data_IF_330623393760
#
_entry.id   IF_330623393760
#
_cell.length_a   1.000
_cell.length_b   1.000
_cell.length_c   1.000
_cell.angle_alpha   90.00
_cell.angle_beta   90.00
_cell.angle_gamma   90.00
#
_symmetry.space_group_name_H-M   'P 1'
#
loop_
_entity.id
_entity.type
_entity.pdbx_description
1 polymer ?
#
# COMPACT_ATOMS: atom_id res chain seq x y z
N UNK A 1 -40.64 -71.03 -16.44
CA UNK A 1 -40.59 -69.85 -17.20
C UNK A 1 -40.61 -68.44 -16.72
N UNK A 2 -41.48 -68.32 -15.84
CA UNK A 2 -41.95 -67.45 -14.74
C UNK A 2 -40.83 -66.93 -13.75
N UNK A 3 -40.06 -68.10 -13.19
CA UNK A 3 -38.82 -67.59 -12.45
C UNK A 3 -37.97 -67.23 -12.88
N UNK A 4 -37.38 -67.99 -13.94
CA UNK A 4 -36.30 -67.02 -14.78
C UNK A 4 -36.50 -65.60 -15.16
N UNK A 5 -37.50 -65.12 -16.08
CA UNK A 5 -37.92 -64.12 -16.06
C UNK A 5 -37.62 -62.72 -14.57
N UNK A 6 -38.08 -63.76 -13.61
CA UNK A 6 -37.88 -62.48 -12.52
C UNK A 6 -36.37 -62.50 -11.91
N UNK A 7 -35.49 -63.12 -12.04
CA UNK A 7 -34.21 -63.34 -11.83
C UNK A 7 -33.42 -62.39 -12.91
N UNK A 8 -34.13 -62.38 -14.44
CA UNK A 8 -33.17 -61.36 -15.47
C UNK A 8 -33.33 -60.23 -15.30
N UNK A 9 -34.80 -59.83 -14.64
CA UNK A 9 -35.19 -58.73 -14.44
C UNK A 9 -34.46 -58.01 -13.06
N UNK A 10 -34.40 -58.51 -12.12
CA UNK A 10 -33.68 -58.19 -11.11
C UNK A 10 -32.07 -58.48 -11.26
N UNK A 11 -31.09 -58.71 -12.37
CA UNK A 11 -29.97 -58.76 -12.89
C UNK A 11 -29.88 -57.45 -13.32
N UNK A 12 -31.02 -56.87 -14.25
CA UNK A 12 -31.04 -55.61 -15.01
C UNK A 12 -31.00 -54.94 -14.27
N UNK A 13 -32.07 -54.82 -13.42
CA UNK A 13 -32.49 -53.58 -12.11
C UNK A 13 -31.13 -53.07 -11.42
N UNK A 14 -30.10 -54.55 -11.22
CA UNK A 14 -28.71 -54.76 -10.39
C UNK A 14 -28.05 -53.63 -10.94
N UNK A 15 -27.79 -53.74 -12.53
CA UNK A 15 -26.92 -53.13 -13.47
C UNK A 15 -27.06 -52.09 -14.20
N UNK A 16 -28.37 -51.56 -13.80
CA UNK A 16 -28.60 -50.43 -14.34
C UNK A 16 -28.52 -49.10 -12.51
N UNK A 17 -28.38 -49.63 -12.21
CA UNK A 17 -27.84 -48.55 -10.63
C UNK A 17 -26.71 -48.81 -10.16
N UNK A 18 -25.79 -49.71 -11.06
CA UNK A 18 -24.29 -48.99 -11.09
C UNK A 18 -23.44 -47.96 -12.33
N UNK A 19 -24.71 -47.26 -13.51
CA UNK A 19 -24.07 -46.83 -14.27
C UNK A 19 -24.30 -45.13 -13.71
N UNK A 20 -24.84 -44.94 -12.85
CA UNK A 20 -24.67 -43.72 -12.52
C UNK A 20 -23.11 -42.55 -11.78
N UNK A 21 -22.79 -43.63 -11.17
CA UNK A 21 -21.95 -43.15 -10.64
C UNK A 21 -20.51 -42.75 -11.55
N UNK A 22 -19.97 -42.78 -12.87
CA UNK A 22 -19.17 -42.68 -13.59
C UNK A 22 -19.76 -41.22 -14.35
N UNK A 23 -21.02 -41.04 -14.40
CA UNK A 23 -21.71 -40.18 -14.69
C UNK A 23 -21.78 -38.71 -14.52
N UNK A 24 -21.65 -39.10 -13.11
CA UNK A 24 -22.01 -38.14 -12.45
C UNK A 24 -20.73 -37.67 -11.35
N UNK A 25 -19.80 -38.70 -11.13
CA UNK A 25 -18.50 -38.76 -10.07
C UNK A 25 -17.73 -38.74 -11.51
N UNK A 26 -16.68 -37.52 -11.35
CA UNK A 26 -15.28 -37.45 -12.09
C UNK A 26 -15.37 -36.19 -12.65
N UNK A 27 -14.47 -35.91 -13.46
CA UNK A 27 -13.79 -34.85 -13.83
C UNK A 27 -14.76 -33.90 -15.27
N UNK A 28 -15.63 -34.58 -15.32
CA UNK A 28 -16.94 -33.91 -16.33
C UNK A 28 -17.83 -32.96 -15.39
N UNK A 29 -17.71 -32.79 -14.54
CA UNK A 29 -18.30 -31.31 -13.91
C UNK A 29 -16.77 -29.92 -13.57
N UNK A 30 -15.88 -30.37 -13.57
CA UNK A 30 -14.92 -29.90 -13.92
C UNK A 30 -14.97 -28.79 -15.32
N UNK A 31 -15.12 -27.54 -15.02
CA UNK A 31 -15.11 -26.78 -16.26
C UNK A 31 -13.61 -26.55 -16.81
N UNK A 32 -13.46 -26.83 -17.72
CA UNK A 32 -11.83 -26.67 -17.98
C UNK A 32 -11.45 -25.82 -17.66
N UNK A 33 -12.58 -24.59 -18.14
CA UNK A 33 -12.12 -23.30 -18.66
C UNK A 33 -12.38 -22.33 -17.05
N UNK A 34 -12.71 -22.91 -16.03
CA UNK A 34 -12.48 -22.39 -14.42
C UNK A 34 -12.32 -23.51 -13.86
N UNK A 35 -10.48 -23.59 -13.77
CA UNK A 35 -10.06 -24.53 -12.60
C UNK A 35 -10.09 -24.10 -11.24
N UNK A 36 -10.08 -25.11 -10.51
CA UNK A 36 -10.56 -25.21 -8.68
C UNK A 36 -9.25 -24.62 -8.36
N UNK A 37 -8.62 -25.02 -8.84
CA UNK A 37 -7.18 -24.17 -8.29
C UNK A 37 -6.25 -23.25 -9.77
N UNK A 38 -6.11 -22.36 -9.31
CA UNK A 38 -4.63 -21.37 -10.26
C UNK A 38 -3.53 -21.70 -9.72
N UNK A 39 -2.57 -21.81 -10.58
CA UNK A 39 -1.23 -22.13 -9.69
C UNK A 39 -0.73 -20.87 -9.35
N UNK A 40 0.30 -20.88 -8.27
CA UNK A 40 0.83 -19.63 -7.31
C UNK A 40 1.42 -18.33 -8.63
N UNK A 41 1.93 -19.37 -9.81
CA UNK A 41 2.71 -18.39 -10.58
C UNK A 41 1.59 -17.51 -11.38
N UNK A 42 0.09 -17.49 -11.43
CA UNK A 42 -0.76 -17.29 -12.10
C UNK A 42 -1.44 -16.39 -11.26
N UNK A 43 -1.64 -17.01 -9.69
CA UNK A 43 -2.29 -16.07 -9.32
C UNK A 43 -1.23 -14.72 -8.58
N UNK A 44 -0.12 -14.90 -8.38
CA UNK A 44 0.65 -13.62 -8.01
C UNK A 44 0.83 -12.29 -8.61
N UNK A 45 0.71 -11.75 -10.26
CA UNK A 45 0.66 -10.78 -10.94
C UNK A 45 -0.44 -10.44 -10.61
N UNK A 46 -1.50 -10.82 -10.28
CA UNK A 46 -2.77 -10.51 -10.03
C UNK A 46 -3.28 -9.71 -9.13
N UNK A 47 -2.79 -10.40 -7.91
CA UNK A 47 -2.84 -9.23 -6.56
C UNK A 47 -1.70 -8.78 -5.97
N UNK A 48 -0.48 -8.32 -6.73
CA UNK A 48 0.20 -7.88 -7.24
C UNK A 48 -0.30 -6.17 -7.90
N UNK A 49 -0.70 -6.55 -9.17
CA UNK A 49 -1.42 -5.35 -9.80
C UNK A 49 -2.52 -4.69 -8.83
N UNK A 50 -3.28 -5.90 -8.13
CA UNK A 50 -4.35 -4.86 -7.40
C UNK A 50 -3.88 -4.08 -6.22
N UNK A 51 -2.80 -4.86 -5.65
CA UNK A 51 -2.02 -3.90 -4.41
C UNK A 51 -1.37 -2.22 -5.03
N UNK A 52 -0.79 -2.69 -6.28
CA UNK A 52 -0.13 -1.22 -7.08
C UNK A 52 -1.51 -0.10 -7.62
N UNK A 53 -2.88 -1.23 -7.98
CA UNK A 53 -4.10 -0.54 -8.50
C UNK A 53 -4.52 1.01 -6.97
N UNK A 54 -4.81 -0.63 -6.03
CA UNK A 54 -5.35 0.45 -4.81
C UNK A 54 -4.77 1.28 -4.20
N UNK A 55 -2.71 1.01 -3.60
CA UNK A 55 -2.42 2.44 -3.76
C UNK A 55 -1.72 3.48 -3.88
N UNK A 56 -1.90 3.18 -5.29
CA UNK A 56 -1.77 4.62 -6.36
C UNK A 56 -3.48 4.94 -6.42
N UNK A 57 -4.11 4.17 -6.26
CA UNK A 57 -5.57 4.63 -6.90
C UNK A 57 -6.23 5.34 -5.14
N UNK A 58 -6.97 4.65 -4.66
CA UNK A 58 -7.94 5.23 -4.06
C UNK A 58 -7.11 6.05 -2.67
N UNK A 59 -6.51 4.64 -2.08
CA UNK A 59 -5.30 5.60 -1.02
C UNK A 59 -4.37 6.55 -1.20
N UNK A 60 -3.88 6.39 -2.37
CA UNK A 60 -3.27 8.32 -2.50
C UNK A 60 -3.74 9.25 -3.22
N UNK A 61 -5.12 9.28 -3.58
CA UNK A 61 -6.05 10.10 -4.00
C UNK A 61 -6.38 10.80 -2.98
N UNK A 62 -7.11 10.09 -1.33
CA UNK A 62 -7.57 10.35 -0.54
C UNK A 62 -6.49 11.09 0.76
N UNK A 63 -5.69 10.32 0.77
CA UNK A 63 -4.54 10.69 1.62
C UNK A 63 -3.78 11.91 1.32
N UNK A 64 -3.25 11.79 0.01
CA UNK A 64 -3.05 13.15 -0.83
C UNK A 64 -3.67 14.35 -0.60
N UNK A 65 -4.86 14.43 -0.80
CA UNK A 65 -5.72 15.49 -0.01
C UNK A 65 -5.84 15.64 1.07
N UNK A 66 -6.02 14.73 1.83
CA UNK A 66 -5.99 14.97 3.51
C UNK A 66 -4.72 15.40 4.12
N UNK A 67 -3.38 14.89 3.08
CA UNK A 67 -2.58 16.13 3.30
C UNK A 67 -1.70 16.86 2.62
N UNK A 68 -2.78 17.87 2.00
CA UNK A 68 -3.05 18.73 1.33
C UNK A 68 -1.50 18.71 0.09
N UNK A 69 -1.03 17.77 -0.52
CA UNK A 69 -0.31 17.09 -1.58
C UNK A 69 -1.90 18.50 -3.04
N UNK A 70 -2.85 17.57 -2.75
CA UNK A 70 -3.80 17.75 -3.75
C UNK A 70 -4.64 18.35 -3.59
N UNK A 71 -6.09 18.68 -4.12
CA UNK A 71 -7.25 19.45 -3.97
C UNK A 71 -8.41 19.10 -4.76
N UNK A 72 -9.30 18.87 -3.99
CA UNK A 72 -10.65 18.77 -5.26
C UNK A 72 -11.40 19.88 -5.50
N UNK A 73 -11.13 20.30 -6.74
CA UNK A 73 -11.50 21.46 -7.06
C UNK A 73 -13.11 21.48 -7.86
N UNK A 74 -13.12 20.28 -8.41
CA UNK A 74 -14.91 20.14 -9.24
C UNK A 74 -15.73 19.09 -9.09
N UNK A 75 -16.72 18.88 -9.27
CA UNK A 75 -17.82 17.58 -8.96
C UNK A 75 -18.04 17.27 -7.38
N UNK A 76 -17.47 16.03 -7.51
CA UNK A 76 -17.64 15.42 -6.08
C UNK A 76 -15.98 15.54 -4.90
N UNK A 77 -15.71 15.70 -5.83
CA UNK A 77 -14.05 15.98 -5.25
C UNK A 77 -13.91 17.25 -4.50
N UNK A 78 -14.64 18.05 -5.09
CA UNK A 78 -14.64 19.74 -4.27
C UNK A 78 -15.52 19.05 -2.91
N UNK A 79 -16.53 18.38 -2.81
CA UNK A 79 -17.35 17.99 -1.77
C UNK A 79 -16.00 17.12 -0.50
N UNK A 80 -15.13 16.41 -1.03
CA UNK A 80 -14.12 15.65 -0.40
C UNK A 80 -13.28 16.63 0.06
N UNK A 81 -12.91 17.39 -0.85
CA UNK A 81 -11.62 18.19 -0.12
C UNK A 81 -12.11 19.30 0.89
N UNK A 82 -13.46 19.45 0.98
CA UNK A 82 -14.35 20.21 2.17
C UNK A 82 -14.41 19.29 3.32
N UNK A 83 -13.94 17.92 3.16
CA UNK A 83 -14.67 16.96 3.92
C UNK A 83 -16.11 16.74 4.55
N UNK A 84 -17.18 17.03 3.48
CA UNK A 84 -18.04 17.21 3.72
C UNK A 84 -18.93 15.31 2.95
N UNK A 85 -18.10 15.43 1.90
CA UNK A 85 -18.08 13.95 1.36
C UNK A 85 -17.43 13.25 1.58
N UNK A 86 -16.52 13.10 2.27
CA UNK A 86 -16.57 11.80 3.26
C UNK A 86 -17.18 10.98 3.61
N UNK A 87 -18.20 10.62 2.83
CA UNK A 87 -18.93 9.58 3.67
C UNK A 87 -18.67 8.15 3.87
N UNK A 88 -18.93 7.01 4.45
CA UNK A 88 -18.41 5.65 4.58
C UNK A 88 -18.20 5.11 3.23
N UNK A 89 -19.78 5.56 2.39
CA UNK A 89 -19.12 4.70 1.01
C UNK A 89 -18.36 4.74 -0.22
N UNK A 90 -17.80 6.15 0.41
CA UNK A 90 -16.38 6.44 -0.51
C UNK A 90 -15.12 5.84 -0.27
N UNK A 91 -14.92 4.68 0.95
CA UNK A 91 -14.01 3.97 0.90
C UNK A 91 -14.86 2.60 0.85
N UNK A 92 -15.77 1.76 0.12
CA UNK A 92 -16.34 0.47 0.18
C UNK A 92 -15.31 0.22 -1.04
N UNK A 93 -15.07 0.71 -2.07
CA UNK A 93 -14.81 0.08 -3.44
C UNK A 93 -12.84 0.05 -2.97
N UNK A 94 -11.97 0.64 -1.95
CA UNK A 94 -10.89 0.45 -1.52
C UNK A 94 -11.05 -0.56 -0.39
N UNK A 95 -12.07 -0.87 0.19
CA UNK A 95 -12.18 -1.76 1.45
C UNK A 95 -12.25 -2.80 0.84
N UNK A 96 -13.37 -3.35 -0.54
CA UNK A 96 -13.63 -4.74 -0.89
C UNK A 96 -12.09 -4.76 -1.41
N UNK A 97 -11.80 -3.86 -1.95
CA UNK A 97 -10.33 -4.41 -2.99
C UNK A 97 -9.07 -5.02 -2.48
N UNK A 98 -8.87 -4.46 -0.73
CA UNK A 98 -8.12 -4.79 0.29
C UNK A 98 -8.82 -6.39 0.88
N UNK A 99 -9.51 -6.23 0.80
CA UNK A 99 -10.12 -7.70 1.28
C UNK A 99 -10.37 -8.41 0.70
N UNK A 100 -11.03 -8.61 -1.12
CA UNK A 100 -11.36 -9.42 -1.67
C UNK A 100 -10.19 -9.93 -2.85
N UNK A 101 -9.57 -8.80 -2.98
CA UNK A 101 -9.24 -9.02 -4.11
C UNK A 101 -7.05 -9.35 -3.84
N UNK A 102 -7.03 -8.71 -2.64
CA UNK A 102 -5.89 -8.92 -1.74
C UNK A 102 -5.18 -9.88 -1.09
N UNK A 103 -6.35 -9.64 0.01
CA UNK A 103 -5.67 -10.40 1.67
C UNK A 103 -6.44 -11.46 1.04
N UNK A 104 -7.71 -11.87 0.71
CA UNK A 104 -8.38 -13.36 0.62
C UNK A 104 -7.65 -14.14 -0.49
N UNK A 105 -7.11 -13.71 -1.25
CA UNK A 105 -6.13 -13.99 -2.29
C UNK A 105 -4.97 -14.41 -1.94
N UNK A 106 -4.00 -13.85 -0.86
CA UNK A 106 -2.89 -13.86 -0.68
C UNK A 106 -2.72 -15.16 0.38
N UNK A 107 -3.99 -15.32 1.27
CA UNK A 107 -4.32 -16.36 2.18
C UNK A 107 -4.45 -17.85 1.78
N UNK A 108 -5.45 -17.83 0.22
CA UNK A 108 -5.24 -18.88 -0.68
C UNK A 108 -4.21 -19.21 -0.62
N UNK A 109 -3.36 -18.54 -1.42
CA UNK A 109 -1.91 -18.37 -1.97
C UNK A 109 -0.70 -19.24 -0.75
N UNK A 110 -0.92 -18.51 0.28
CA UNK A 110 -0.42 -18.80 1.87
C UNK A 110 -0.38 -20.37 2.28
N UNK A 111 -1.56 -20.85 1.57
CA UNK A 111 -2.05 -22.12 2.06
C UNK A 111 -1.41 -23.25 1.05
N UNK A 112 -1.15 -22.65 0.04
CA UNK A 112 -0.63 -23.71 -1.28
C UNK A 112 0.51 -23.32 -1.21
N UNK A 113 1.51 -22.64 -0.98
CA UNK A 113 3.28 -22.42 -0.97
C UNK A 113 3.37 -22.98 0.65
N UNK A 114 2.22 -22.88 1.71
CA UNK A 114 2.92 -23.94 2.87
C UNK A 114 3.12 -25.63 2.29
N UNK A 115 1.43 -25.68 1.94
CA UNK A 115 1.59 -27.24 1.44
C UNK A 115 2.46 -27.57 0.33
N UNK A 116 3.02 -26.72 -0.13
CA UNK A 116 3.78 -27.11 -1.03
C UNK A 116 5.49 -26.88 -0.88
N UNK A 117 5.71 -26.34 0.24
CA UNK A 117 7.20 -26.39 0.66
C UNK A 117 7.79 -25.29 -0.20
N UNK A 118 6.81 -23.73 -0.61
CA UNK A 118 7.22 -23.24 -1.54
C UNK A 118 7.83 -21.87 -0.82
N UNK A 119 8.95 -21.82 0.38
CA UNK A 119 9.36 -21.34 0.87
C UNK A 119 9.79 -19.52 0.64
N UNK A 120 10.11 -19.38 -0.44
CA UNK A 120 10.19 -18.35 -1.41
C UNK A 120 9.45 -17.31 -1.83
N UNK A 121 8.10 -18.15 -1.95
CA UNK A 121 7.33 -17.55 -2.48
C UNK A 121 6.08 -17.32 -1.14
N UNK A 122 6.20 -18.12 -0.38
CA UNK A 122 5.68 -17.60 1.08
C UNK A 122 6.21 -16.71 1.77
N UNK A 123 7.39 -15.98 2.14
CA UNK A 123 8.05 -15.10 2.31
C UNK A 123 8.09 -13.99 1.35
N UNK A 124 7.68 -14.03 -0.03
CA UNK A 124 7.29 -12.86 -0.93
C UNK A 124 5.54 -12.61 -0.26
N UNK A 125 4.79 -13.94 -0.09
CA UNK A 125 3.22 -13.11 0.58
C UNK A 125 3.47 -12.49 1.53
N UNK A 126 4.31 -13.09 2.50
CA UNK A 126 4.36 -12.66 3.73
C UNK A 126 4.40 -10.94 3.77
N UNK A 127 5.51 -10.45 3.10
CA UNK A 127 6.05 -8.95 3.00
C UNK A 127 4.40 -8.33 2.11
N UNK A 128 4.10 -8.76 1.09
CA UNK A 128 2.70 -8.11 0.87
C UNK A 128 1.69 -7.91 1.50
N UNK A 129 1.49 -8.91 2.16
CA UNK A 129 0.10 -8.58 3.27
C UNK A 129 0.60 -7.78 4.19
N UNK A 130 1.99 -8.17 4.61
CA UNK A 130 2.35 -6.63 5.79
C UNK A 130 2.09 -5.26 5.15
N UNK A 131 2.60 -5.09 3.97
CA UNK A 131 2.12 -4.09 3.20
C UNK A 131 0.82 -3.55 3.32
N UNK A 132 0.07 -4.68 2.61
CA UNK A 132 -1.54 -4.62 2.29
C UNK A 132 -2.18 -4.00 4.08
N UNK A 133 -1.91 -4.95 4.93
CA UNK A 133 -2.18 -4.46 6.35
C UNK A 133 -1.64 -3.26 6.60
N UNK A 134 -0.31 -3.38 6.83
CA UNK A 134 0.00 -1.54 6.94
C UNK A 134 -0.88 -0.58 6.68
N UNK A 135 -0.96 -0.70 5.28
CA UNK A 135 -1.18 0.74 4.40
C UNK A 135 -2.83 0.59 4.89
N UNK A 136 -3.70 -0.26 4.93
CA UNK A 136 -5.27 -0.41 5.29
C UNK A 136 -5.04 0.16 6.97
N UNK A 137 -4.60 -0.17 7.43
CA UNK A 137 -5.06 -0.27 9.25
C UNK A 137 -4.22 1.24 9.81
N UNK A 138 -3.40 1.83 8.62
CA UNK A 138 -3.00 3.35 9.07
C UNK A 138 -4.09 3.85 8.89
N UNK A 139 -4.99 3.84 7.50
CA UNK A 139 -6.53 4.39 7.75
C UNK A 139 -7.20 4.42 8.55
N UNK A 140 -7.89 2.90 8.44
CA UNK A 140 -9.18 2.73 9.36
C UNK A 140 -9.11 2.40 10.75
N UNK A 141 -7.41 2.25 11.12
CA UNK A 141 -7.35 2.01 12.49
C UNK A 141 -7.33 0.33 12.72
N UNK A 142 -8.21 -0.35 13.76
CA UNK A 142 -8.55 -1.60 14.43
C UNK A 142 -9.74 -2.07 12.61
N UNK A 143 -9.39 -3.21 12.43
CA UNK A 143 -9.71 -3.52 11.19
C UNK A 143 -9.99 -5.37 11.27
N UNK A 144 -10.92 -5.77 10.99
CA UNK A 144 -11.31 -7.64 10.85
C UNK A 144 -10.12 -8.40 10.61
N UNK A 145 -9.37 -9.17 10.73
CA UNK A 145 -8.56 -9.57 10.49
C UNK A 145 -7.92 -11.49 10.45
N UNK A 146 -7.76 -11.30 12.19
CA UNK A 146 -7.75 -13.00 12.93
C UNK A 146 -9.14 -13.43 12.52
N UNK A 147 -9.95 -13.09 13.05
CA UNK A 147 -11.53 -13.66 12.82
C UNK A 147 -12.22 -13.38 11.42
N UNK A 148 -11.59 -12.36 10.58
CA UNK A 148 -11.84 -12.52 8.86
C UNK A 148 -11.53 -13.20 7.91
N UNK A 149 -11.98 -12.98 6.62
CA UNK A 149 -11.51 -13.90 5.32
C UNK A 149 -12.00 -15.31 5.88
N UNK A 150 -12.85 -15.44 6.35
CA UNK A 150 -13.15 -17.30 6.93
C UNK A 150 -15.01 -17.23 6.13
N UNK A 151 -15.13 -16.14 4.97
CA UNK A 151 -16.40 -16.36 4.13
C UNK A 151 -17.69 -16.95 4.95
N UNK A 152 -18.56 -17.73 4.92
CA UNK A 152 -19.55 -17.82 5.48
C UNK A 152 -19.32 -18.58 7.04
N UNK A 153 -18.04 -18.78 7.55
CA UNK A 153 -17.84 -19.34 9.31
C UNK A 153 -17.54 -18.28 9.81
N UNK A 154 -17.27 -16.63 9.24
CA UNK A 154 -17.33 -15.81 10.14
C UNK A 154 -17.90 -14.05 9.50
N UNK A 155 -19.69 -14.45 9.40
CA UNK A 155 -19.93 -13.75 8.57
C UNK A 155 -20.46 -12.21 9.15
N UNK A 156 -19.81 -11.71 10.59
CA UNK A 156 -19.63 -11.20 11.63
C UNK A 156 -18.33 -10.97 12.30
N UNK A 157 -17.28 -10.87 11.45
CA UNK A 157 -15.65 -10.47 12.18
C UNK A 157 -15.73 -10.04 13.09
N UNK A 158 -15.04 -9.99 14.20
CA UNK A 158 -14.22 -9.39 15.08
C UNK A 158 -13.54 -8.36 14.67
N UNK A 159 -12.91 -7.17 15.23
CA UNK A 159 -12.19 -6.02 15.28
C UNK A 159 -11.13 -6.70 15.67
N UNK A 160 -9.60 -6.73 15.35
CA UNK A 160 -8.24 -6.88 15.37
C UNK A 160 -7.74 -5.32 16.15
N UNK A 161 -7.31 -5.10 17.45
CA UNK A 161 -6.61 -3.92 17.48
C UNK A 161 -5.51 -3.44 16.49
N UNK A 162 -5.21 -2.08 16.33
CA UNK A 162 -4.37 -1.50 15.11
C UNK A 162 -3.05 -2.57 15.83
N UNK A 163 -2.69 -2.49 17.23
CA UNK A 163 -1.89 -3.44 17.63
C UNK A 163 -1.49 -4.52 17.37
N UNK A 164 -2.67 -5.05 17.75
CA UNK A 164 -2.58 -6.59 17.08
C UNK A 164 -2.60 -7.13 15.51
N UNK A 165 -2.55 -6.13 14.77
CA UNK A 165 -2.38 -5.78 13.08
C UNK A 165 -1.12 -5.77 12.80
N UNK A 166 -0.74 -4.74 13.52
CA UNK A 166 1.00 -4.25 13.57
C UNK A 166 1.72 -6.05 14.33
N UNK A 167 1.61 -6.06 15.08
CA UNK A 167 2.19 -7.56 15.82
C UNK A 167 2.10 -8.61 14.56
N UNK A 168 1.17 -8.58 13.88
CA UNK A 168 1.31 -9.48 12.35
C UNK A 168 1.58 -9.19 11.66
N UNK A 169 2.16 -7.60 11.50
CA UNK A 169 2.40 -7.16 10.36
C UNK A 169 3.87 -7.18 10.82
N UNK A 170 4.17 -7.08 12.01
CA UNK A 170 6.18 -7.64 12.16
C UNK A 170 6.49 -8.64 11.91
N UNK A 171 5.59 -9.77 12.75
CA UNK A 171 6.12 -11.19 12.61
C UNK A 171 6.17 -11.76 11.17
N UNK A 172 4.79 -11.20 10.19
CA UNK A 172 5.39 -12.08 8.87
C UNK A 172 6.34 -11.09 8.19
N UNK A 173 6.82 -9.84 8.62
CA UNK A 173 8.45 -9.31 7.78
C UNK A 173 9.56 -10.17 8.67
N UNK A 174 9.31 -10.78 9.84
CA UNK A 174 10.28 -11.41 10.47
C UNK A 174 10.42 -12.93 10.03
N UNK A 175 9.02 -13.64 9.60
CA UNK A 175 8.94 -14.48 8.96
C UNK A 175 9.24 -14.64 7.62
N UNK A 176 9.19 -14.19 6.71
CA UNK A 176 9.98 -13.27 5.27
C UNK A 176 11.26 -13.25 5.38
N UNK A 177 11.79 -12.88 6.09
CA UNK A 177 13.47 -12.44 6.09
C UNK A 177 14.13 -13.96 6.88
N UNK A 178 13.15 -15.18 7.47
CA UNK A 178 13.92 -15.79 7.75
C UNK A 178 13.61 -16.79 6.67
N UNK A 179 12.76 -17.10 5.84
CA UNK A 179 12.47 -18.04 4.76
C UNK A 179 13.53 -17.34 3.08
N UNK A 180 13.23 -16.00 3.59
CA UNK A 180 14.45 -15.83 1.93
C UNK A 180 16.35 -16.21 2.69
N UNK A 181 16.46 -16.35 3.55
CA UNK A 181 17.75 -16.57 4.35
C UNK A 181 17.81 -18.29 4.27
N UNK A 182 16.70 -19.06 4.07
CA UNK A 182 16.48 -20.72 4.23
C UNK A 182 16.14 -21.45 2.58
N UNK A 183 16.28 -22.22 2.58
CA UNK A 183 15.76 -22.96 1.30
C UNK A 183 14.85 -22.55 0.42
N UNK A 184 15.31 -22.95 -0.74
CA UNK A 184 14.02 -21.74 -1.69
C UNK A 184 12.55 -22.49 -1.76
N UNK A 185 12.74 -24.01 -1.56
CA UNK A 185 11.73 -24.75 -2.22
C UNK A 185 11.84 -25.49 -3.39
N UNK A 186 10.55 -26.32 -3.85
CA UNK A 186 10.75 -27.19 -5.09
C UNK A 186 10.19 -25.95 -6.36
N UNK A 187 9.73 -24.58 -5.94
CA UNK A 187 9.61 -23.50 -6.90
C UNK A 187 10.06 -22.28 -6.66
N UNK A 188 10.55 -21.45 -7.13
CA UNK A 188 11.20 -20.17 -6.79
C UNK A 188 10.11 -19.35 -7.65
N UNK A 189 9.92 -18.04 -7.28
CA UNK A 189 9.67 -16.41 -7.28
C UNK A 189 10.46 -16.30 -9.05
N UNK A 190 9.66 -15.91 -9.77
CA UNK A 190 10.51 -15.78 -11.36
C UNK A 190 9.37 -14.72 -11.83
N UNK A 191 9.94 -14.54 -13.41
CA UNK A 191 9.09 -13.78 -14.26
C UNK A 191 7.28 -13.18 -13.60
N UNK A 192 6.87 -13.70 -13.42
CA UNK A 192 5.52 -13.77 -13.03
C UNK A 192 5.86 -12.16 -11.67
N UNK A 193 6.48 -12.59 -10.72
CA UNK A 193 7.08 -11.06 -10.19
C UNK A 193 6.94 -10.03 -10.46
N UNK A 194 6.00 -9.28 -10.72
CA UNK A 194 5.52 -7.95 -11.38
C UNK A 194 6.47 -6.91 -10.76
N UNK A 195 6.74 -7.01 -9.59
CA UNK A 195 7.24 -6.33 -8.15
C UNK A 195 9.07 -6.02 -8.86
N UNK A 196 9.67 -7.23 -8.49
CA UNK A 196 11.29 -7.72 -8.48
C UNK A 196 11.68 -9.31 -9.40
N UNK A 197 10.71 -9.29 -10.30
CA UNK A 197 11.17 -10.39 -11.64
C UNK A 197 11.49 -11.64 -10.85
N UNK A 198 11.65 -12.13 -9.45
CA UNK A 198 11.51 -13.30 -8.67
C UNK A 198 13.06 -13.15 -7.45
N UNK A 199 13.65 -11.57 -7.86
CA UNK A 199 15.06 -11.53 -6.94
C UNK A 199 14.67 -10.93 -5.51
N UNK A 200 15.24 -12.32 -4.45
CA UNK A 200 15.18 -12.56 -3.07
C UNK A 200 15.59 -11.30 -2.53
N UNK A 201 16.66 -10.95 -2.91
CA UNK A 201 17.60 -10.21 -2.71
C UNK A 201 16.40 -8.42 -2.34
N UNK A 202 16.19 -8.13 -3.32
CA UNK A 202 15.33 -7.13 -3.55
C UNK A 202 13.80 -7.41 -2.60
N UNK A 203 13.54 -8.25 -2.23
CA UNK A 203 12.29 -8.42 -1.24
C UNK A 203 12.62 -8.17 0.07
N UNK A 204 14.24 -9.00 0.33
CA UNK A 204 14.70 -8.72 1.44
C UNK A 204 14.64 -7.36 1.72
N UNK A 205 14.85 -6.49 1.21
CA UNK A 205 15.24 -5.16 1.36
C UNK A 205 13.78 -4.87 1.83
N UNK A 206 12.87 -5.00 0.71
CA UNK A 206 11.71 -4.60 0.69
C UNK A 206 10.87 -5.13 2.60
N UNK A 207 11.16 -5.69 2.78
CA UNK A 207 11.03 -6.53 3.92
C UNK A 207 11.67 -5.75 5.53
N UNK A 208 12.95 -5.41 5.58
CA UNK A 208 13.60 -3.78 6.12
C UNK A 208 13.11 -2.93 5.72
N UNK A 209 12.71 -2.58 4.93
CA UNK A 209 12.20 -1.22 4.68
C UNK A 209 10.61 -0.80 5.24
N UNK A 210 9.81 -2.02 4.76
CA UNK A 210 8.61 -2.27 5.60
C UNK A 210 8.45 -1.97 6.99
N UNK A 211 9.33 -3.11 7.82
CA UNK A 211 10.11 -2.49 8.95
C UNK A 211 10.61 -1.17 9.78
N UNK A 212 11.69 -0.50 8.86
CA UNK A 212 11.67 0.26 8.97
C UNK A 212 10.34 1.58 9.17
N UNK A 213 9.29 1.74 8.23
CA UNK A 213 8.38 2.16 8.51
C UNK A 213 7.35 2.26 9.48
N UNK A 214 7.03 0.73 9.92
CA UNK A 214 6.46 0.29 11.29
C UNK A 214 7.42 0.77 12.36
N UNK A 215 8.38 0.79 12.56
CA UNK A 215 9.06 0.81 13.73
C UNK A 215 8.74 2.59 14.00
N UNK A 216 9.04 3.52 12.98
CA UNK A 216 8.59 4.97 12.66
C UNK A 216 7.54 5.23 13.22
N UNK A 217 6.23 4.39 13.06
CA UNK A 217 4.77 4.15 13.84
C UNK A 217 4.41 4.24 15.12
N UNK A 218 5.92 3.54 15.53
CA UNK A 218 5.62 3.63 17.19
C UNK A 218 6.90 4.03 18.17
N UNK A 219 7.68 4.98 17.24
CA UNK A 219 8.69 5.04 18.02
C UNK A 219 9.79 5.05 17.99
N UNK A 220 9.73 4.06 17.72
CA UNK A 220 11.43 3.05 17.89
C UNK A 220 12.40 3.33 16.83
N UNK A 221 12.91 4.39 16.96
CA UNK A 221 13.77 5.38 15.61
C UNK A 221 15.07 4.33 15.64
N UNK A 222 15.58 4.04 16.81
CA UNK A 222 16.79 3.90 16.73
C UNK A 222 16.78 1.96 15.82
N UNK A 223 15.55 1.85 16.04
CA UNK A 223 15.20 0.58 15.43
C UNK A 223 15.16 0.49 13.67
N UNK A 224 14.22 1.98 13.54
CA UNK A 224 13.82 2.46 12.25
C UNK A 224 15.06 2.67 11.76
N UNK A 225 15.58 3.40 12.12
CA UNK A 225 17.28 3.26 11.18
C UNK A 225 18.21 2.20 11.11
N UNK A 226 18.01 1.47 11.90
CA UNK A 226 18.81 0.05 12.00
C UNK A 226 18.44 -0.82 10.39
N UNK A 227 16.69 -1.05 10.50
CA UNK A 227 16.48 -1.22 9.29
C UNK A 227 16.38 -0.65 7.99
N UNK A 228 15.95 0.67 8.15
CA UNK A 228 16.16 1.50 6.72
C UNK A 228 17.69 1.68 6.15
N UNK A 229 18.67 1.25 6.99
CA UNK A 229 19.78 0.74 6.62
C UNK A 229 20.29 -0.30 5.66
N UNK A 230 19.22 -1.32 5.92
CA UNK A 230 19.45 -2.77 5.54
C UNK A 230 18.05 -2.45 4.27
N UNK A 231 17.48 -1.97 4.77
CA UNK A 231 16.85 -1.36 3.11
C UNK A 231 17.34 -1.41 1.92
N UNK A 232 16.89 -0.20 1.21
CA UNK A 232 16.81 -0.26 -0.69
C UNK A 232 18.19 0.83 -0.09
N UNK A 233 19.41 0.72 -1.41
CA UNK A 233 20.78 0.72 -1.17
C UNK A 233 20.68 1.96 -2.13
N UNK A 234 19.41 2.11 -3.31
CA UNK A 234 19.23 2.84 -4.63
C UNK A 234 17.72 3.13 -4.97
N UNK A 235 17.54 3.85 -5.79
CA UNK A 235 16.39 4.10 -6.25
C UNK A 235 15.69 2.50 -7.18
N UNK A 236 16.74 1.82 -7.80
CA UNK A 236 16.69 0.81 -8.57
C UNK A 236 15.72 -0.34 -7.80
N UNK A 237 15.72 -0.32 -6.31
CA UNK A 237 15.17 -1.31 -5.58
C UNK A 237 13.91 -1.18 -5.42
N UNK A 238 13.26 -0.01 -5.01
CA UNK A 238 12.26 0.45 -4.94
C UNK A 238 10.89 -0.27 -5.17
N UNK A 239 10.26 -0.61 -4.43
CA UNK A 239 9.17 -1.70 -4.61
C UNK A 239 8.13 -1.01 -5.10
N UNK A 240 8.16 -1.17 -6.32
CA UNK A 240 7.18 -0.44 -7.71
C UNK A 240 6.42 -1.30 -8.56
N UNK A 241 5.93 -0.74 -9.11
CA UNK A 241 4.80 -1.69 -10.09
C UNK A 241 4.90 -0.76 -11.41
N UNK A 242 5.48 -0.58 -13.21
CA UNK A 242 5.75 -0.02 -13.80
C UNK A 242 4.25 -0.92 -14.74
N UNK A 243 3.65 0.55 -15.21
CA UNK A 243 2.39 0.13 -16.00
C UNK A 243 2.52 0.19 -17.11
N UNK A 244 2.46 -0.96 -18.04
CA UNK A 244 3.03 -1.05 -19.43
C UNK A 244 2.45 -0.04 -20.85
N UNK A 245 0.91 0.22 -20.40
CA UNK A 245 0.40 1.24 -21.76
C UNK A 245 -0.82 1.58 -21.05
N UNK A 246 -1.25 2.42 -22.31
CA UNK A 246 -2.68 3.30 -22.14
C UNK A 246 -3.99 2.18 -21.90
N UNK A 247 -3.83 1.25 -22.22
CA UNK A 247 -4.98 -0.18 -21.76
C UNK A 247 -4.90 -0.54 -20.12
N UNK A 248 -3.62 -0.59 -19.55
CA UNK A 248 -3.43 -0.92 -18.72
C UNK A 248 -2.91 0.15 -17.45
N UNK A 249 -3.10 1.59 -18.03
CA UNK A 249 -2.25 2.60 -17.50
C UNK A 249 -2.49 2.72 -15.90
N UNK A 250 -1.89 3.58 -15.66
CA UNK A 250 -1.47 3.92 -14.19
C UNK A 250 -2.65 4.78 -13.76
N UNK A 251 -3.15 4.47 -12.36
CA UNK A 251 -4.36 5.13 -11.51
C UNK A 251 -5.01 6.40 -11.33
N UNK A 252 -3.55 7.42 -11.49
CA UNK A 252 -3.69 8.93 -11.65
C UNK A 252 -3.73 9.31 -12.98
N UNK A 253 -3.46 8.02 -14.12
CA UNK A 253 -3.46 8.70 -15.51
C UNK A 253 -5.34 8.44 -15.74
N UNK A 254 -5.41 7.06 -15.71
CA UNK A 254 -6.65 6.84 -15.53
C UNK A 254 -7.41 7.80 -14.99
N UNK A 255 -7.53 8.31 -13.75
CA UNK A 255 -8.23 9.05 -13.20
C UNK A 255 -8.20 10.58 -13.94
N UNK A 256 -7.24 11.22 -14.18
CA UNK A 256 -7.20 12.16 -15.05
C UNK A 256 -7.80 12.26 -16.39
N UNK A 257 -7.62 11.58 -17.18
CA UNK A 257 -8.01 10.91 -18.44
C UNK A 257 -9.68 11.11 -18.11
N UNK A 258 -10.19 11.01 -17.73
CA UNK A 258 -11.78 10.27 -17.41
C UNK A 258 -12.47 10.99 -16.63
N UNK A 259 -11.57 12.00 -15.68
CA UNK A 259 -11.91 12.96 -14.76
C UNK A 259 -11.12 14.47 -14.60
N UNK A 260 -10.87 14.56 -15.92
CA UNK A 260 -9.99 15.81 -16.25
C UNK A 260 -10.68 17.26 -15.13
N UNK A 261 -9.51 17.91 -14.64
CA UNK A 261 -10.11 19.49 -13.88
C UNK A 261 -10.73 18.60 -12.31
N UNK A 262 -10.88 17.69 -12.18
CA UNK A 262 -11.36 17.41 -10.94
C UNK A 262 -10.38 17.85 -9.47
N UNK A 263 -9.30 17.34 -9.96
CA UNK A 263 -7.96 17.42 -8.68
C UNK A 263 -7.22 18.66 -9.41
N UNK A 264 -6.30 19.24 -8.20
CA UNK A 264 -5.11 19.92 -9.01
C UNK A 264 -4.18 20.17 -7.98
N UNK A 265 -3.06 20.57 -7.76
CA UNK A 265 -1.73 20.82 -7.13
C UNK A 265 -2.55 21.94 -6.41
N UNK A 266 -2.54 21.03 -4.58
CA UNK A 266 -2.67 22.18 -3.14
C UNK A 266 -1.80 23.36 -2.94
N UNK A 267 -2.63 24.50 -3.01
CA UNK A 267 -1.93 25.54 -2.88
C UNK A 267 -0.89 25.80 -1.25
N UNK A 268 -1.14 25.05 -0.32
CA UNK A 268 -0.45 24.73 0.42
C UNK A 268 1.16 24.16 0.22
N UNK A 269 0.88 23.02 -0.57
CA UNK A 269 2.29 22.26 -1.50
C UNK A 269 2.91 23.29 -2.30
N UNK A 270 2.18 24.30 -3.18
CA UNK A 270 2.84 25.26 -3.50
C UNK A 270 3.42 26.21 -2.74
N UNK A 271 2.88 26.87 -1.80
CA UNK A 271 3.77 27.54 -1.05
C UNK A 271 4.05 27.69 -0.83
N UNK A 272 4.51 26.06 -0.08
CA UNK A 272 5.78 25.60 0.86
C UNK A 272 6.94 25.88 -0.33
N UNK A 273 6.66 25.04 -1.16
CA UNK A 273 7.79 24.92 -2.62
C UNK A 273 8.34 26.15 -3.03
N UNK A 274 7.49 27.48 -2.79
CA UNK A 274 7.70 28.72 -3.45
C UNK A 274 8.88 28.93 -2.09
N UNK A 275 8.60 29.12 -1.04
CA UNK A 275 8.90 29.27 0.21
C UNK A 275 10.60 28.95 0.21
N UNK A 276 10.56 27.61 -0.20
CA UNK A 276 12.25 26.76 -0.31
C UNK A 276 12.62 27.41 -1.53
N UNK A 277 12.06 28.21 -2.51
CA UNK A 277 12.81 28.71 -3.58
C UNK A 277 12.88 27.16 -4.77
N UNK A 278 11.96 26.13 -4.46
CA UNK A 278 12.17 25.24 -5.26
C UNK A 278 11.19 24.90 -6.36
N UNK A 279 11.13 25.93 -7.35
CA UNK A 279 11.06 26.57 -8.66
C UNK A 279 11.56 25.18 -9.95
N UNK A 280 12.67 24.14 -9.68
CA UNK A 280 12.68 23.46 -10.70
C UNK A 280 11.42 22.25 -10.10
N UNK A 281 11.28 21.51 -9.25
CA UNK A 281 10.65 20.61 -8.31
C UNK A 281 9.60 20.57 -8.82
N UNK A 282 8.69 22.41 -8.69
CA UNK A 282 7.50 23.01 -8.53
C UNK A 282 7.31 22.73 -10.32
N UNK A 283 7.83 23.23 -10.65
CA UNK A 283 7.34 23.31 -12.12
C UNK A 283 7.21 22.25 -13.33
N UNK A 284 8.21 20.73 -12.47
CA UNK A 284 7.61 19.26 -12.76
C UNK A 284 5.93 19.16 -12.30
N UNK A 285 6.07 18.89 -10.89
CA UNK A 285 4.70 18.80 -9.99
C UNK A 285 3.63 19.68 -10.38
N UNK A 286 3.80 20.38 -10.47
CA UNK A 286 2.70 21.64 -10.75
C UNK A 286 2.13 21.76 -11.82
N UNK A 287 2.33 21.01 -12.75
CA UNK A 287 1.88 21.25 -14.34
C UNK A 287 0.56 20.64 -14.77
N UNK A 288 -0.35 21.29 -14.30
CA UNK A 288 -2.15 21.43 -14.29
C UNK A 288 -2.09 20.31 -14.93
N UNK A 289 -1.51 19.19 -14.08
CA UNK A 289 -2.26 17.90 -14.41
C UNK A 289 -2.86 17.22 -15.57
N UNK A 290 -1.96 17.49 -16.89
CA UNK A 290 -2.46 17.35 -17.81
C UNK A 290 -1.33 15.82 -18.24
N UNK A 291 -1.91 15.41 -19.38
CA UNK A 291 -1.53 14.37 -20.29
C UNK A 291 0.27 14.34 -20.12
N UNK A 292 0.96 15.18 -20.32
CA UNK A 292 2.30 15.55 -19.75
C UNK A 292 3.00 15.62 -18.95
N UNK A 293 2.41 15.26 -17.76
CA UNK A 293 2.37 15.22 -16.11
C UNK A 293 3.37 13.90 -15.61
N UNK A 294 4.41 13.58 -15.22
CA UNK A 294 5.50 13.00 -15.08
C UNK A 294 4.56 11.76 -14.36
N UNK A 295 3.66 12.28 -13.59
CA UNK A 295 2.94 11.33 -12.95
C UNK A 295 1.38 10.61 -13.37
N UNK A 296 1.07 12.01 -14.59
CA UNK A 296 0.10 11.16 -15.45
C UNK A 296 0.28 10.86 -17.21
N UNK A 297 1.31 9.98 -16.95
CA UNK A 297 1.39 9.21 -18.30
C UNK A 297 0.99 7.71 -17.85
N UNK A 298 0.72 7.08 -19.94
CA UNK A 298 0.02 6.01 -19.38
C UNK A 298 0.89 4.70 -18.75
N UNK A 299 1.92 5.18 -18.72
CA UNK A 299 3.30 3.84 -18.45
C UNK A 299 3.70 4.20 -17.09
N UNK A 300 3.06 5.25 -16.12
CA UNK A 300 3.35 5.43 -15.06
C UNK A 300 4.02 4.43 -14.29
N UNK A 301 5.71 4.78 -13.69
CA UNK A 301 5.73 4.37 -12.31
C UNK A 301 5.31 4.24 -11.09
N UNK A 302 4.26 3.07 -10.39
CA UNK A 302 3.59 3.12 -9.27
C UNK A 302 4.95 3.32 -8.37
N UNK A 303 5.54 3.76 -7.24
CA UNK A 303 6.13 3.81 -6.47
C UNK A 303 5.54 3.22 -5.38
N UNK A 304 5.60 2.25 -4.45
CA UNK A 304 5.41 2.09 -3.33
C UNK A 304 6.03 1.97 -1.72
N UNK A 305 6.87 1.57 -1.75
CA UNK A 305 7.56 1.88 -0.87
C UNK A 305 9.68 2.16 -1.55
N UNK A 306 10.61 3.36 -1.15
CA UNK A 306 11.52 4.12 -1.84
C UNK A 306 12.65 4.30 -1.33
N UNK A 307 13.55 4.24 -2.04
CA UNK A 307 15.06 4.59 -1.02
C UNK A 307 14.89 5.64 -0.69
N UNK A 308 14.09 6.93 -1.24
CA UNK A 308 14.61 8.37 -1.05
C UNK A 308 13.47 8.55 0.50
N UNK A 309 12.44 7.91 0.79
CA UNK A 309 11.78 7.43 2.17
C UNK A 309 12.87 6.73 3.27
N UNK A 310 13.74 5.77 2.53
CA UNK A 310 14.36 5.47 3.58
C UNK A 310 15.42 6.37 4.27
N UNK A 311 15.94 6.97 3.19
CA UNK A 311 16.50 7.66 3.37
C UNK A 311 16.17 9.23 4.64
N UNK A 312 14.94 9.40 4.49
CA UNK A 312 14.33 10.35 5.21
C UNK A 312 14.36 9.87 6.94
N UNK A 313 13.54 8.53 6.84
CA UNK A 313 13.76 7.55 7.95
C UNK A 313 15.06 8.26 8.56
N UNK A 314 16.28 7.01 8.07
CA UNK A 314 17.56 7.81 8.65
C UNK A 314 17.89 9.29 9.56
N UNK A 315 17.37 10.39 9.01
CA UNK A 315 17.51 11.46 9.01
C UNK A 315 16.48 11.96 9.91
N UNK A 316 15.60 11.45 10.17
CA UNK A 316 14.46 11.76 11.52
C UNK A 316 14.80 11.33 12.33
N UNK A 317 14.80 10.11 12.86
CA UNK A 317 15.65 9.11 13.33
C UNK A 317 16.49 10.05 14.28
N UNK A 318 17.86 10.38 13.40
CA UNK A 318 18.92 11.01 13.81
C UNK A 318 18.77 12.97 14.49
N UNK A 319 17.70 13.04 14.13
CA UNK A 319 17.41 14.35 14.64
C UNK A 319 16.77 13.62 15.61
N UNK A 320 15.68 13.12 15.78
CA UNK A 320 15.31 12.70 17.27
C UNK A 320 16.12 11.92 18.38
N UNK A 321 17.03 11.20 17.83
CA UNK A 321 18.54 10.90 18.80
C UNK A 321 19.21 12.10 19.17
N UNK A 322 19.30 12.83 18.69
CA UNK A 322 20.83 14.17 19.09
C UNK A 322 20.00 15.44 18.13
N UNK A 323 19.89 16.64 18.72
CA UNK A 323 19.40 18.14 18.75
C UNK A 323 20.49 18.44 17.58
N UNK A 324 19.96 18.60 16.05
CA UNK A 324 20.52 19.34 15.45
C UNK A 324 21.42 18.36 14.30
N UNK A 325 21.34 16.94 14.63
CA UNK A 325 21.44 15.92 13.86
C UNK A 325 23.04 15.67 13.76
N UNK A 326 23.19 14.82 13.42
CA UNK A 326 24.93 13.97 12.96
C UNK A 326 25.13 14.49 11.34
N UNK A 327 26.21 14.24 11.07
CA UNK A 327 26.79 14.12 9.84
C UNK A 327 25.75 13.06 9.14
N UNK A 328 26.09 11.58 9.62
CA UNK A 328 25.02 10.85 8.44
C UNK A 328 23.99 11.59 9.07
N UNK A 329 23.18 11.53 9.63
CA UNK A 329 21.60 12.27 9.42
C UNK A 329 21.45 13.33 8.14
N UNK A 330 22.72 14.12 8.08
CA UNK A 330 22.33 15.18 7.28
C UNK A 330 22.99 14.73 5.92
N UNK A 331 23.62 13.68 5.81
CA UNK A 331 24.17 12.93 4.67
C UNK A 331 22.95 12.18 3.77
N UNK A 332 21.96 11.19 4.97
CA UNK A 332 20.96 11.09 4.42
C UNK A 332 19.37 11.93 3.52
N UNK A 333 19.70 13.07 5.27
CA UNK A 333 18.50 14.08 4.43
C UNK A 333 18.68 14.49 2.88
N UNK A 334 20.54 15.18 2.62
CA UNK A 334 20.39 15.46 1.13
C UNK A 334 20.05 14.25 0.29
N UNK A 335 20.99 13.22 0.38
CA UNK A 335 20.48 12.05 -0.70
C UNK A 335 18.70 11.51 -0.46
N UNK A 336 18.22 11.88 0.54
CA UNK A 336 16.82 11.67 -0.13
C UNK A 336 16.15 13.07 -0.77
N UNK A 337 16.53 13.83 -0.82
CA UNK A 337 16.35 15.13 -1.32
C UNK A 337 17.01 14.72 -3.02
N UNK A 338 17.65 14.42 -3.15
CA UNK A 338 18.75 13.97 -4.40
C UNK A 338 18.25 13.18 -5.09
N UNK A 339 17.38 12.00 -4.53
CA UNK A 339 16.46 10.94 -5.29
C UNK A 339 15.47 11.37 -5.52
N UNK A 340 14.38 12.28 -4.94
CA UNK A 340 13.39 13.68 -5.48
C UNK A 340 13.49 14.02 -6.74
N UNK A 341 14.54 14.82 -6.58
CA UNK A 341 15.03 15.69 -7.76
C UNK A 341 15.41 14.65 -8.92
N UNK A 342 16.17 13.59 -8.80
CA UNK A 342 16.60 12.58 -9.77
C UNK A 342 15.11 11.48 -10.56
N UNK A 343 14.24 11.38 -9.65
CA UNK A 343 12.68 11.30 -9.38
C UNK A 343 12.13 12.09 -10.68
N UNK A 344 12.51 12.97 -10.62
CA UNK A 344 11.49 13.95 -11.70
C UNK A 344 12.30 13.97 -12.67
N UNK A 345 13.12 13.31 -12.93
CA UNK A 345 13.90 14.12 -13.66
C UNK A 345 14.85 14.76 -14.10
N UNK A 346 15.26 15.80 -13.05
CA UNK A 346 15.89 16.96 -12.53
C UNK A 346 17.66 16.32 -12.27
N UNK A 347 17.94 16.87 -12.99
CA UNK A 347 20.23 16.73 -12.46
C UNK A 347 20.70 17.25 -11.96
N UNK A 348 21.88 17.27 -11.47
CA UNK A 348 22.36 17.67 -10.25
C UNK A 348 23.13 18.93 -10.27
N UNK A 349 22.78 19.30 -11.41
CA UNK A 349 23.05 21.35 -11.29
C UNK A 349 21.55 21.99 -10.90
N UNK A 350 20.49 20.96 -10.87
CA UNK A 350 19.36 21.79 -10.13
C UNK A 350 19.45 21.65 -8.56
N UNK A 351 19.72 20.59 -8.08
CA UNK A 351 19.78 20.10 -7.08
C UNK A 351 21.08 20.65 -5.99
N UNK A 352 22.14 20.89 -7.00
CA UNK A 352 23.03 21.82 -6.20
C UNK A 352 22.56 23.19 -6.04
N UNK A 353 21.82 23.95 -6.75
CA UNK A 353 21.08 24.71 -6.74
C UNK A 353 20.15 25.03 -5.71
N UNK A 354 19.53 23.95 -5.26
CA UNK A 354 18.31 24.15 -4.14
C UNK A 354 19.38 23.87 -2.95
N UNK A 355 20.09 22.93 -2.99
CA UNK A 355 20.62 22.91 -1.37
C UNK A 355 21.59 24.01 -1.08
N UNK A 356 22.07 24.85 -1.75
CA UNK A 356 22.48 26.07 -2.24
C UNK A 356 21.89 27.16 -1.08
N UNK A 357 20.58 27.21 -0.99
CA UNK A 357 19.71 27.68 -0.36
C UNK A 357 19.57 27.33 1.15
N UNK A 358 19.83 28.21 2.45
CA UNK A 358 20.43 28.17 3.77
C UNK A 358 19.33 27.59 4.38
N UNK A 359 17.84 27.71 4.07
CA UNK A 359 16.89 27.06 4.33
C UNK A 359 16.67 25.38 4.18
N UNK A 360 17.39 24.81 3.36
CA UNK A 360 17.42 23.71 2.72
C UNK A 360 18.72 23.21 3.29
N UNK A 361 20.00 23.54 2.71
CA UNK A 361 21.42 23.29 3.19
C UNK A 361 21.53 23.73 4.60
N UNK A 362 21.00 23.50 5.27
CA UNK A 362 21.21 24.22 6.31
C UNK A 362 22.59 23.48 7.43
N UNK A 363 23.13 22.32 7.12
CA UNK A 363 24.29 22.15 7.70
C UNK A 363 24.06 21.17 8.57
N UNK A 364 25.12 20.09 9.15
CA UNK A 364 25.20 19.55 9.99
C UNK A 364 25.51 20.27 11.64
N UNK A 365 24.62 19.55 12.41
CA UNK A 365 24.52 20.35 13.64
C UNK A 365 23.34 21.52 13.76
N UNK A 366 22.35 21.92 13.09
CA UNK A 366 21.35 22.57 12.03
C UNK A 366 20.05 22.01 11.72
N UNK A 367 20.30 20.50 11.64
CA UNK A 367 18.98 19.65 10.95
C UNK A 367 17.87 19.64 11.98
N UNK A 368 16.47 20.14 11.93
CA UNK A 368 15.33 20.20 12.62
C UNK A 368 14.86 19.07 12.42
N UNK A 369 13.77 18.36 13.10
CA UNK A 369 12.65 17.23 12.66
C UNK A 369 11.91 18.23 11.27
N UNK A 370 11.66 19.17 11.67
CA UNK A 370 10.52 20.48 10.68
C UNK A 370 11.62 20.29 9.19
N UNK A 371 12.49 20.36 9.13
CA UNK A 371 13.12 20.39 8.20
C UNK A 371 13.51 19.34 7.34
N UNK A 372 13.76 18.18 8.10
CA UNK A 372 13.82 16.83 7.34
C UNK A 372 12.33 16.78 6.73
N UNK A 373 10.96 17.00 7.46
CA UNK A 373 9.44 16.33 7.24
C UNK A 373 9.09 17.38 6.36
N UNK A 374 9.75 18.42 5.96
CA UNK A 374 8.85 19.61 4.86
C UNK A 374 9.67 18.88 3.56
N UNK A 375 11.18 18.64 3.58
CA UNK A 375 11.41 17.67 2.24
C UNK A 375 10.87 16.14 2.26
N UNK A 376 10.84 15.52 3.22
CA UNK A 376 10.12 14.32 3.28
C UNK A 376 9.02 14.50 1.83
N UNK A 377 8.22 15.39 2.78
CA UNK A 377 6.26 15.95 2.66
C UNK A 377 6.29 16.32 0.47
N UNK A 378 8.23 16.73 0.34
CA UNK A 378 7.86 16.96 -0.80
C UNK A 378 8.49 15.67 -2.07
N UNK A 379 9.14 15.30 -0.95
CA UNK A 379 9.80 14.18 -2.09
C UNK A 379 8.87 12.97 -2.16
N UNK A 380 7.86 12.65 -1.32
CA UNK A 380 7.00 11.78 -1.20
C UNK A 380 5.58 12.02 -1.64
N UNK A 381 5.95 13.07 -2.42
CA UNK A 381 4.24 13.52 -3.52
C UNK A 381 3.60 12.05 -4.44
N UNK A 382 2.40 12.47 -4.50
CA UNK A 382 1.15 11.35 -4.44
C UNK A 382 1.30 9.88 -3.81
N UNK A 383 2.45 9.78 -2.84
CA UNK A 383 2.30 8.91 -2.02
C UNK A 383 1.43 8.47 0.01
N UNK A 384 0.83 7.71 -0.29
CA UNK A 384 0.06 7.79 1.04
C UNK A 384 0.32 7.94 2.28
N UNK A 385 1.68 7.59 2.03
CA UNK A 385 2.60 7.75 3.44
C UNK A 385 2.79 9.04 3.97
N UNK A 386 2.74 10.06 3.08
CA UNK A 386 2.89 11.62 3.71
C UNK A 386 1.66 12.07 4.68
N UNK A 387 -0.28 11.51 4.29
CA UNK A 387 -1.18 11.59 5.21
C UNK A 387 -0.60 10.86 6.56
N UNK A 388 -0.04 9.70 6.98
CA UNK A 388 0.28 9.17 7.76
C UNK A 388 1.46 10.09 8.97
N UNK A 389 2.60 10.54 7.90
CA UNK A 389 3.67 11.37 8.33
C UNK A 389 3.01 12.55 8.94
N UNK A 390 1.91 13.64 8.42
CA UNK A 390 1.42 14.54 8.84
C UNK A 390 0.90 13.93 10.22
N UNK A 391 -0.19 12.95 10.35
CA UNK A 391 -1.17 12.80 11.33
C UNK A 391 0.14 12.38 12.59
N UNK A 392 1.44 11.78 12.10
CA UNK A 392 2.55 11.00 13.33
C UNK A 392 3.25 12.43 13.86
N UNK A 393 3.53 13.45 13.33
CA UNK A 393 4.44 14.80 13.01
C UNK A 393 3.57 15.81 13.40
N UNK A 394 2.86 16.68 12.66
CA UNK A 394 1.98 17.88 12.08
C UNK A 394 2.50 18.28 11.74
N UNK A 395 3.68 18.01 10.79
CA UNK A 395 4.16 18.76 9.62
C UNK A 395 4.12 18.28 8.19
N UNK A 396 3.67 19.24 7.69
CA UNK A 396 3.53 20.65 8.23
C UNK A 396 2.37 20.94 8.36
N UNK A 397 2.28 22.03 8.98
CA UNK A 397 1.42 22.67 9.68
C UNK A 397 0.06 22.72 8.56
N UNK A 398 -0.77 21.76 8.64
CA UNK A 398 -1.97 22.40 7.65
C UNK A 398 -2.60 23.36 8.74
N UNK A 399 -3.36 23.89 7.69
CA UNK A 399 -4.96 24.38 7.87
C UNK A 399 -6.09 23.69 7.23
N UNK A 400 -6.95 23.45 8.15
CA UNK A 400 -8.02 22.73 7.59
C UNK A 400 -8.67 23.78 6.39
N UNK A 401 -9.25 22.44 5.35
CA UNK A 401 -9.80 23.83 4.17
C UNK A 401 -11.69 23.78 4.27
N UNK A 402 -11.44 23.00 5.57
CA UNK A 402 -13.36 23.48 6.45
C UNK A 402 -13.35 22.63 7.60
N UNK A 403 -14.10 23.55 8.56
CA UNK A 403 -14.43 23.37 9.60
C UNK A 403 -12.91 23.58 10.50
N UNK A 404 -12.70 22.60 11.55
CA UNK A 404 -11.68 23.04 12.84
C UNK A 404 -10.74 22.15 12.67
N UNK A 405 -10.71 21.01 11.86
CA UNK A 405 -9.27 19.81 12.03
C UNK A 405 -9.58 19.46 10.42
N UNK A 406 -8.36 18.98 10.28
CA UNK A 406 -8.18 17.88 9.05
C UNK A 406 -8.68 16.53 9.45
N UNK A 407 -9.47 15.35 8.99
CA UNK A 407 -9.08 14.34 8.94
C UNK A 407 -8.67 13.55 9.48
N UNK A 408 -8.21 12.74 10.51
CA UNK A 408 -7.74 11.89 11.31
C UNK A 408 -7.40 10.22 11.23
N UNK A 409 -8.69 9.50 10.42
CA UNK A 409 -8.95 8.66 9.86
C UNK A 409 -9.62 8.43 9.16
N UNK A 410 -9.98 7.53 8.23
CA UNK A 410 -11.21 6.92 7.36
C UNK A 410 -11.75 6.31 8.12
N UNK A 411 -13.58 6.56 7.71
CA UNK A 411 -14.36 5.87 7.51
C UNK A 411 -14.40 4.10 6.99
N UNK A 412 -14.99 3.69 8.17
CA UNK A 412 -15.17 2.15 7.36
C UNK A 412 -15.89 2.31 6.17
N UNK A 413 -15.97 0.78 5.34
CA UNK A 413 -17.11 0.93 4.37
C UNK A 413 -18.35 0.52 4.93
N UNK A 414 -19.49 1.54 3.84
CA UNK A 414 -20.70 0.96 4.23
C UNK A 414 -21.41 0.36 4.21
N UNK A 415 -20.85 -1.19 4.25
CA UNK A 415 -21.28 -2.56 3.97
C UNK A 415 -20.69 -2.79 5.59
N UNK A 416 -19.45 -2.78 6.21
CA UNK A 416 -19.38 -3.02 7.72
C UNK A 416 -20.15 -2.56 8.35
N UNK A 417 -21.00 -1.10 8.24
CA UNK A 417 -21.76 -0.53 9.53
C UNK A 417 -22.84 -1.05 9.52
N UNK A 418 -23.14 -1.84 7.75
CA UNK A 418 -24.43 -2.16 7.84
C UNK A 418 -24.66 -3.50 7.81
N UNK A 419 -23.69 -4.42 8.08
CA UNK A 419 -24.02 -6.17 7.51
C UNK A 419 -23.03 -6.62 8.70
N UNK A 420 -22.18 -6.07 8.97
CA UNK A 420 -21.13 -6.51 10.91
C UNK A 420 -21.74 -6.39 12.15
N UNK A 421 -22.45 -6.94 12.83
CA UNK A 421 -22.86 -6.67 14.41
C UNK A 421 -21.67 -5.95 14.94
N UNK A 422 -20.45 -6.82 14.57
CA UNK A 422 -18.93 -6.53 16.01
C UNK A 422 -18.37 -5.02 15.19
N UNK A 423 -18.65 -4.27 14.11
CA UNK A 423 -18.33 -3.32 13.46
C UNK A 423 -18.98 -1.96 14.76
N UNK A 424 -17.92 -1.07 14.93
CA UNK A 424 -18.20 0.26 15.36
C UNK A 424 -19.55 0.90 14.30
N UNK A 425 -20.46 1.53 15.15
CA UNK A 425 -21.47 2.58 14.50
C UNK A 425 -20.96 3.41 13.90
N UNK A 426 -21.18 4.29 12.91
CA UNK A 426 -20.81 5.26 12.28
C UNK A 426 -20.65 6.38 13.46
N UNK A 427 -21.57 6.67 13.90
CA UNK A 427 -21.77 7.66 14.77
C UNK A 427 -20.67 7.59 15.99
N UNK A 428 -20.54 6.20 16.52
CA UNK A 428 -18.92 6.03 17.28
C UNK A 428 -17.38 6.32 16.63
N UNK A 429 -17.49 6.61 14.99
CA UNK A 429 -16.63 6.68 14.17
C UNK A 429 -16.17 8.17 13.70
N UNK A 430 -15.65 9.29 14.43
CA UNK A 430 -15.67 10.34 14.17
C UNK A 430 -14.10 10.72 13.59
N UNK A 431 -14.21 10.72 12.16
CA UNK A 431 -12.75 10.64 11.61
C UNK A 431 -12.31 12.10 11.80
N UNK A 432 -12.56 13.08 12.99
CA UNK A 432 -11.61 13.96 12.96
C UNK A 432 -11.07 13.89 14.66
N UNK A 433 -11.67 13.26 15.11
CA UNK A 433 -11.34 13.02 16.54
C UNK A 433 -10.93 11.60 17.22
N UNK A 434 -11.10 11.17 16.23
CA UNK A 434 -10.97 9.42 16.75
C UNK A 434 -9.36 8.92 16.16
N UNK A 435 -8.53 9.36 16.32
CA UNK A 435 -7.14 9.00 16.16
C UNK A 435 -7.17 7.54 15.96
N UNK A 436 -5.88 6.97 14.96
CA UNK A 436 -5.89 5.75 14.64
C UNK A 436 -4.43 5.44 16.00
N UNK A 437 -4.48 3.86 16.28
CA UNK A 437 -3.68 3.38 17.34
C UNK A 437 -2.41 4.28 17.59
N UNK A 438 -1.50 4.04 16.75
CA UNK A 438 -0.70 4.43 16.68
C UNK A 438 -0.51 5.86 16.61
N UNK A 439 -1.20 6.59 16.62
CA UNK A 439 -1.06 8.16 16.20
C UNK A 439 -2.25 9.02 18.24
N UNK A 440 -2.49 7.81 18.77
CA UNK A 440 -3.38 8.22 20.22
C UNK A 440 -2.19 8.68 21.45
#
# INVERSE_FOLDING_TARGET
MKFVYKIALSLILVFSLSSCEDFIGGDINQDPNNPTAVPITGQMPAFQIAIADVYGGAFSRFSCMLSQQVEGVARQWQSFNQYTGLTPNRFDAAWQNVYENILNEIKIAKVSATEGGLNHYLGVLEVMEAFTLMTATDVWDDMPYSDGLQGIAAVNPTYDTQAQIYDVINNNLDNALRLFGGAPGPLVPGGEDVFYGGNIGSWTRAAHALKARSFMKFGNYAGAASEAAQGFVDASENMSFQYPDANNAGQWFRFNRDRTGDIEFHPTMRAIMTGLNDADRLGVMDNEFVTTHPYMVPNFLQEMITYREMQFIIAEADVRAAAGGTQAGYDAYLEGIKASFTRLGLGDAEYDAYIANPDVGVGTGNLTLETVMIQKYIAMFLQPETYSDFRRTGIPALTPVSGTAVPVRWHYSSDEYLFNSNSPTEAEVNIFTNKVGWNR
#
